data_IF_487642124553
#
_entry.id   IF_487642124553
#
_cell.length_a   1.000
_cell.length_b   1.000
_cell.length_c   1.000
_cell.angle_alpha   90.00
_cell.angle_beta   90.00
_cell.angle_gamma   90.00
#
_symmetry.space_group_name_H-M   'P 1'
#
loop_
_entity.id
_entity.type
_entity.pdbx_description
1 polymer ?
#
# COMPACT_ATOMS: atom_id res chain seq x y z
N UNK A 1 -9.79 -35.21 -23.70
CA UNK A 1 -9.38 -33.93 -22.46
C UNK A 1 -10.45 -34.07 -21.90
N UNK A 2 -11.69 -35.39 -22.08
CA UNK A 2 -12.81 -35.54 -20.92
C UNK A 2 -12.97 -36.90 -19.85
N UNK A 3 -12.18 -37.59 -20.37
CA UNK A 3 -12.34 -39.08 -19.74
C UNK A 3 -10.97 -38.52 -18.11
N UNK A 4 -10.04 -37.77 -17.85
CA UNK A 4 -9.86 -38.01 -16.80
C UNK A 4 -10.09 -37.38 -15.33
N UNK A 5 -11.70 -36.51 -15.82
CA UNK A 5 -12.51 -36.43 -14.75
C UNK A 5 -13.88 -37.38 -14.59
N UNK A 6 -14.13 -37.93 -15.09
CA UNK A 6 -15.26 -38.72 -15.12
C UNK A 6 -15.24 -39.81 -14.08
N UNK A 7 -13.87 -39.98 -13.00
CA UNK A 7 -13.66 -40.85 -12.00
C UNK A 7 -13.65 -40.06 -10.77
N UNK A 8 -14.12 -39.14 -10.57
CA UNK A 8 -14.27 -37.92 -9.60
C UNK A 8 -16.36 -38.33 -9.18
N UNK A 9 -16.77 -39.83 -8.84
CA UNK A 9 -17.68 -40.34 -8.15
C UNK A 9 -18.07 -39.59 -6.80
N UNK A 10 -17.06 -39.47 -6.49
CA UNK A 10 -17.30 -39.15 -4.58
C UNK A 10 -16.55 -37.51 -3.95
N UNK A 11 -17.42 -36.40 -4.73
CA UNK A 11 -16.80 -35.46 -4.74
C UNK A 11 -17.21 -34.94 -3.16
N UNK A 12 -17.99 -35.59 -2.10
CA UNK A 12 -17.95 -35.34 -0.91
C UNK A 12 -16.73 -35.64 -0.23
N UNK A 13 -16.21 -36.75 -0.62
CA UNK A 13 -14.73 -37.51 -0.01
C UNK A 13 -13.35 -36.16 -0.54
N UNK A 14 -14.07 -35.66 -1.71
CA UNK A 14 -13.25 -34.52 -1.95
C UNK A 14 -13.06 -33.56 -1.22
N UNK A 15 -14.50 -32.68 -1.34
CA UNK A 15 -14.71 -31.71 -0.30
C UNK A 15 -14.52 -31.71 1.13
N UNK A 16 -14.80 -33.01 1.88
CA UNK A 16 -14.19 -33.50 3.29
C UNK A 16 -12.47 -33.23 2.94
N UNK A 17 -12.04 -33.96 2.08
CA UNK A 17 -10.31 -33.31 2.23
C UNK A 17 -9.93 -32.30 1.69
N UNK A 18 -10.57 -31.44 1.62
CA UNK A 18 -10.19 -30.13 0.63
C UNK A 18 -10.52 -29.32 2.26
N UNK A 19 -11.28 -29.46 2.85
CA UNK A 19 -11.88 -28.84 4.30
C UNK A 19 -10.80 -28.72 5.06
N UNK A 20 -10.23 -30.03 5.17
CA UNK A 20 -9.34 -30.24 6.56
C UNK A 20 -7.62 -29.76 5.96
N UNK A 21 -7.77 -30.10 4.45
CA UNK A 21 -6.23 -29.37 4.29
C UNK A 21 -6.32 -27.72 4.03
N UNK A 22 -7.41 -27.26 3.71
CA UNK A 22 -7.72 -25.95 4.07
C UNK A 22 -7.50 -25.29 4.88
N UNK A 23 -7.88 -25.85 5.83
CA UNK A 23 -7.58 -25.59 7.50
C UNK A 23 -6.80 -25.65 8.03
N UNK A 24 -5.73 -26.63 7.57
CA UNK A 24 -4.70 -27.02 8.34
C UNK A 24 -3.85 -26.04 8.20
N UNK A 25 -3.75 -25.72 6.08
CA UNK A 25 -2.91 -24.72 5.64
C UNK A 25 -2.62 -23.23 6.69
N UNK A 26 -4.63 -23.25 6.43
CA UNK A 26 -5.04 -21.66 7.15
C UNK A 26 -3.90 -21.32 8.53
N UNK A 27 -4.09 -22.58 9.43
CA UNK A 27 -3.91 -22.35 10.85
C UNK A 27 -2.15 -21.92 10.37
N UNK A 28 -0.96 -22.92 9.54
CA UNK A 28 0.49 -23.17 9.33
C UNK A 28 0.61 -21.58 8.84
N UNK A 29 -0.18 -20.80 7.82
CA UNK A 29 -0.18 -19.63 7.71
C UNK A 29 -0.01 -18.37 8.82
N UNK A 30 -0.98 -18.35 9.95
CA UNK A 30 -1.14 -17.69 10.72
C UNK A 30 -0.39 -17.90 11.72
N UNK A 31 0.41 -18.71 11.86
CA UNK A 31 1.08 -18.99 12.74
C UNK A 31 2.82 -18.40 12.01
N UNK A 32 2.91 -18.78 10.99
CA UNK A 32 4.00 -18.30 10.16
C UNK A 32 4.43 -16.94 9.97
N UNK A 33 2.69 -15.93 9.73
CA UNK A 33 2.54 -14.96 9.39
C UNK A 33 3.07 -13.85 11.03
N UNK A 34 2.69 -14.72 11.98
CA UNK A 34 2.92 -14.36 13.21
C UNK A 34 4.66 -14.49 14.07
N UNK A 35 4.53 -15.44 13.39
CA UNK A 35 6.55 -15.81 13.55
C UNK A 35 7.22 -14.40 12.72
N UNK A 36 7.06 -14.30 11.90
CA UNK A 36 7.67 -13.38 10.76
C UNK A 36 7.11 -11.78 11.81
N UNK A 37 6.17 -11.55 12.14
CA UNK A 37 5.51 -10.20 12.57
C UNK A 37 6.58 -10.06 14.12
N UNK A 38 6.62 -11.17 14.55
CA UNK A 38 7.13 -11.11 15.98
C UNK A 38 9.26 -11.73 15.96
N UNK A 39 8.95 -11.90 15.36
CA UNK A 39 11.05 -12.39 14.87
C UNK A 39 11.59 -11.83 13.83
N UNK A 40 10.96 -11.55 12.80
CA UNK A 40 11.53 -10.95 11.62
C UNK A 40 11.79 -8.89 11.75
N UNK A 41 10.90 -8.31 12.39
CA UNK A 41 10.84 -7.09 11.78
C UNK A 41 12.33 -6.18 13.11
N UNK A 42 12.77 -7.33 13.82
CA UNK A 42 14.18 -6.50 14.43
C UNK A 42 15.22 -6.14 13.74
N UNK A 43 15.15 -7.19 13.03
CA UNK A 43 16.00 -7.23 11.23
C UNK A 43 15.77 -5.91 10.36
N UNK A 44 14.75 -5.39 9.71
CA UNK A 44 14.14 -4.09 9.60
C UNK A 44 14.21 -2.99 9.74
N UNK A 45 15.91 -2.11 9.87
CA UNK A 45 15.93 -1.30 10.33
C UNK A 45 15.38 0.43 9.93
N UNK A 46 15.26 0.27 8.47
CA UNK A 46 14.61 1.60 7.84
C UNK A 46 13.64 1.10 7.07
N UNK A 47 13.39 -0.04 6.33
CA UNK A 47 12.19 -0.43 5.75
C UNK A 47 10.84 -0.80 6.30
N UNK A 48 10.51 -1.00 7.62
CA UNK A 48 9.89 -2.02 8.40
C UNK A 48 8.36 -1.89 7.70
N UNK A 49 7.56 -0.76 7.46
CA UNK A 49 6.94 -0.09 7.58
C UNK A 49 6.19 -1.25 5.96
N UNK A 50 7.36 -0.84 5.13
CA UNK A 50 6.95 -1.23 3.60
C UNK A 50 6.98 -2.55 3.29
N UNK A 51 7.64 -3.38 3.70
CA UNK A 51 8.10 -4.70 4.35
C UNK A 51 7.01 -5.37 4.64
N UNK A 52 6.03 -4.89 6.19
CA UNK A 52 5.12 -4.60 6.69
C UNK A 52 4.00 -4.89 5.79
N UNK A 53 3.93 -3.99 5.36
CA UNK A 53 2.57 -3.68 4.37
C UNK A 53 2.62 -4.94 3.61
N UNK A 54 3.65 -5.01 2.52
CA UNK A 54 3.66 -6.37 1.39
C UNK A 54 3.29 -7.42 2.23
N UNK A 55 4.20 -8.18 3.34
CA UNK A 55 3.49 -9.20 4.16
C UNK A 55 2.07 -9.10 4.33
N UNK A 56 1.19 -8.13 4.59
CA UNK A 56 -0.08 -8.18 5.22
C UNK A 56 -0.79 -8.63 3.71
N UNK A 57 -0.49 -7.42 2.52
CA UNK A 57 -0.83 -7.68 1.76
C UNK A 57 -1.08 -8.94 0.77
N UNK A 58 -0.02 -9.86 0.83
CA UNK A 58 0.55 -10.80 0.56
C UNK A 58 -0.11 -12.13 1.95
N UNK A 59 -0.55 -12.42 2.51
CA UNK A 59 -1.25 -12.95 3.69
C UNK A 59 -3.24 -12.59 2.98
N UNK A 60 -3.11 -11.90 2.95
CA UNK A 60 -4.88 -10.96 2.87
C UNK A 60 -5.26 -12.39 1.77
N UNK A 61 -4.37 -12.06 0.54
CA UNK A 61 -5.40 -12.70 -0.58
C UNK A 61 -5.15 -14.14 -0.09
N UNK A 62 -4.25 -15.13 0.27
CA UNK A 62 -3.74 -16.53 0.47
C UNK A 62 -4.86 -16.49 1.31
N UNK A 63 -5.37 -16.05 2.74
CA UNK A 63 -6.55 -16.43 3.95
C UNK A 63 -7.42 -16.18 3.18
N UNK A 64 -7.80 -15.11 2.31
CA UNK A 64 -9.07 -15.38 1.68
C UNK A 64 -9.71 -16.41 0.83
N UNK A 65 -8.03 -16.64 -0.03
CA UNK A 65 -8.23 -18.37 -1.29
C UNK A 65 -8.91 -19.42 -0.52
N UNK A 66 -8.12 -19.68 1.08
CA UNK A 66 -8.06 -20.62 1.65
C UNK A 66 -9.34 -20.81 2.84
N UNK A 67 -9.71 -19.23 3.06
CA UNK A 67 -11.30 -19.20 3.84
C UNK A 67 -12.47 -19.78 2.56
N UNK A 68 -12.43 -19.46 1.04
CA UNK A 68 -13.18 -19.96 0.11
C UNK A 68 -13.50 -21.08 0.06
N UNK A 69 -11.74 -21.97 -0.07
CA UNK A 69 -12.01 -23.21 -0.23
C UNK A 69 -12.55 -23.89 0.96
N UNK A 70 -12.60 -23.33 2.12
CA UNK A 70 -13.38 -23.92 3.39
C UNK A 70 -15.14 -23.60 2.97
N UNK A 71 -14.82 -22.56 2.98
CA UNK A 71 -16.34 -21.96 2.90
C UNK A 71 -17.15 -22.59 1.93
N UNK A 72 -16.61 -22.56 0.81
CA UNK A 72 -17.03 -23.67 -0.76
C UNK A 72 -17.31 -25.12 0.12
N UNK A 73 -16.30 -25.65 0.61
CA UNK A 73 -16.65 -27.45 1.06
C UNK A 73 -17.52 -27.21 2.39
N UNK A 74 -17.57 -26.75 3.08
CA UNK A 74 -19.00 -27.16 3.97
C UNK A 74 -20.16 -26.57 3.15
N UNK A 75 -20.50 -25.72 2.12
CA UNK A 75 -21.42 -25.41 1.44
C UNK A 75 -21.93 -26.78 1.20
N UNK A 76 -20.95 -27.22 0.33
CA UNK A 76 -21.41 -28.39 -0.79
C UNK A 76 -21.75 -29.67 -0.02
N UNK A 77 -20.75 -29.76 1.06
CA UNK A 77 -21.15 -31.23 2.31
C UNK A 77 -22.41 -30.67 2.90
N UNK A 78 -22.93 -29.33 3.37
CA UNK A 78 -23.54 -29.65 4.87
C UNK A 78 -24.93 -28.79 3.98
N UNK A 79 -24.65 -27.53 3.25
CA UNK A 79 -25.58 -26.53 2.40
C UNK A 79 -26.17 -27.05 1.18
N UNK A 80 -27.52 -27.35 0.68
CA UNK A 80 -27.56 -27.56 -0.51
C UNK A 80 -28.30 -26.26 -1.37
N UNK A 81 -27.12 -25.40 -1.16
CA UNK A 81 -27.41 -24.02 -2.32
C UNK A 81 -27.74 -24.10 -3.65
N UNK A 82 -28.56 -23.51 -4.07
CA UNK A 82 -28.93 -23.50 -5.85
C UNK A 82 -27.29 -22.58 -6.88
N UNK A 83 -27.81 -23.18 -8.03
CA UNK A 83 -26.20 -22.63 -8.46
C UNK A 83 -25.82 -21.46 -8.71
N UNK A 84 -27.56 -20.58 -8.60
CA UNK A 84 -26.83 -18.78 -8.59
C UNK A 84 -26.70 -18.62 -7.75
N UNK A 85 -27.18 -18.51 -6.31
CA UNK A 85 -26.85 -18.27 -5.06
C UNK A 85 -25.00 -18.39 -5.24
N UNK A 86 -24.69 -19.90 -5.31
CA UNK A 86 -22.72 -20.25 -5.43
C UNK A 86 -22.49 -19.35 -6.18
N UNK A 87 -23.00 -18.84 -7.66
CA UNK A 87 -22.14 -18.20 -8.53
C UNK A 87 -21.87 -16.68 -7.85
N UNK A 88 -22.81 -16.04 -7.54
CA UNK A 88 -23.15 -14.69 -6.65
C UNK A 88 -22.08 -14.83 -5.32
N UNK A 89 -21.70 -15.99 -4.50
CA UNK A 89 -20.99 -15.91 -3.25
C UNK A 89 -19.24 -16.17 -4.19
N UNK A 90 -19.50 -16.73 -5.58
CA UNK A 90 -17.84 -17.06 -6.28
C UNK A 90 -17.72 -15.61 -7.13
N UNK A 91 -18.64 -14.65 -7.05
CA UNK A 91 -18.47 -13.31 -7.42
C UNK A 91 -17.81 -12.32 -6.59
N UNK A 92 -18.47 -12.10 -5.34
CA UNK A 92 -17.81 -11.29 -4.27
C UNK A 92 -16.53 -12.02 -4.12
N UNK A 93 -16.18 -13.54 -3.79
CA UNK A 93 -14.78 -13.39 -3.58
C UNK A 93 -13.79 -13.28 -4.49
N UNK A 94 -14.42 -13.12 -5.72
CA UNK A 94 -13.26 -13.05 -7.19
C UNK A 94 -12.87 -11.47 -7.56
N UNK A 95 -13.98 -10.90 -6.95
CA UNK A 95 -13.63 -9.41 -6.83
C UNK A 95 -13.12 -8.69 -5.90
N UNK A 96 -13.17 -9.32 -4.91
CA UNK A 96 -12.30 -9.30 -3.12
C UNK A 96 -10.99 -9.67 -3.53
N UNK A 97 -10.73 -11.16 -3.94
CA UNK A 97 -9.45 -11.63 -4.15
C UNK A 97 -8.49 -10.78 -5.06
N UNK A 98 -8.98 -10.23 -6.18
CA UNK A 98 -8.90 -9.71 -7.35
C UNK A 98 -8.19 -8.17 -6.63
N UNK A 99 -8.81 -7.66 -6.04
CA UNK A 99 -7.98 -6.40 -5.56
C UNK A 99 -7.22 -6.72 -4.14
N UNK A 100 -6.93 -7.38 -3.57
CA UNK A 100 -5.86 -7.62 -2.79
C UNK A 100 -4.90 -8.32 -3.31
N UNK A 101 -4.73 -9.08 -4.89
CA UNK A 101 -3.74 -9.85 -5.08
C UNK A 101 -3.24 -8.66 -6.07
N UNK A 102 -3.77 -7.61 -6.63
CA UNK A 102 -3.60 -6.78 -7.37
C UNK A 102 -2.43 -5.71 -6.37
N UNK A 103 -2.80 -5.12 -5.35
CA UNK A 103 -2.75 -4.63 -4.38
C UNK A 103 -1.32 -5.25 -4.04
N UNK A 104 -1.62 -6.21 -3.48
CA UNK A 104 0.09 -7.07 -3.53
C UNK A 104 1.33 -6.71 -4.69
N UNK A 105 1.14 -7.11 -5.83
CA UNK A 105 1.78 -6.67 -6.82
C UNK A 105 2.05 -5.14 -7.30
N UNK A 106 1.24 -4.98 -6.70
CA UNK A 106 1.52 -3.38 -6.69
C UNK A 106 2.70 -2.57 -5.65
N UNK A 107 2.41 -3.13 -4.16
CA UNK A 107 3.42 -3.14 -3.83
C UNK A 107 4.78 -3.87 -4.16
N UNK A 108 4.87 -5.03 -4.61
CA UNK A 108 5.92 -5.71 -5.43
C UNK A 108 6.98 -5.09 -6.11
N UNK A 109 6.07 -4.15 -6.96
CA UNK A 109 6.19 -3.22 -8.00
C UNK A 109 6.83 -2.04 -7.33
N UNK A 110 6.20 -1.56 -6.70
CA UNK A 110 6.99 -0.52 -5.71
C UNK A 110 8.13 -0.39 -5.38
N UNK A 111 8.32 -1.67 -4.20
CA UNK A 111 9.30 -1.94 -4.01
C UNK A 111 11.06 -2.39 -4.81
N UNK A 112 10.25 -3.20 -5.95
CA UNK A 112 11.32 -3.22 -6.76
C UNK A 112 12.12 -1.94 -7.89
N UNK A 113 10.63 -0.89 -7.73
CA UNK A 113 11.06 0.05 -8.66
C UNK A 113 11.43 1.43 -7.60
N UNK A 114 11.51 1.38 -6.55
CA UNK A 114 11.73 2.89 -5.57
C UNK A 114 13.15 3.24 -5.55
N UNK A 115 14.27 2.17 -6.21
CA UNK A 115 15.93 2.51 -6.42
C UNK A 115 16.34 3.03 -7.71
N UNK A 116 15.11 2.85 -8.69
CA UNK A 116 15.45 2.40 -9.98
C UNK A 116 14.79 3.79 -10.86
N UNK A 117 15.95 4.16 -11.95
CA UNK A 117 15.54 5.31 -13.19
C UNK A 117 14.17 5.39 -13.52
N UNK A 118 13.27 4.04 -13.44
CA UNK A 118 11.82 3.75 -13.89
C UNK A 118 10.96 3.97 -13.11
N UNK A 119 11.12 4.38 -11.59
CA UNK A 119 10.35 5.16 -11.35
C UNK A 119 9.55 6.26 -11.56
N UNK A 120 8.35 6.61 -11.24
CA UNK A 120 7.22 7.73 -11.79
C UNK A 120 5.74 7.47 -10.81
N UNK A 121 5.80 8.10 -9.40
CA UNK A 121 5.22 8.68 -8.85
C UNK A 121 3.63 9.19 -9.11
N UNK A 122 2.61 8.66 -7.84
CA UNK A 122 0.97 8.69 -8.23
C UNK A 122 0.33 10.19 -8.28
N UNK A 123 -0.35 10.28 -9.02
CA UNK A 123 -1.22 11.02 -9.34
C UNK A 123 -3.13 10.74 -9.03
N UNK A 124 -3.23 9.35 -9.08
CA UNK A 124 -4.29 8.58 -9.07
C UNK A 124 -4.13 6.96 -8.63
N UNK A 125 -5.35 6.47 -7.54
CA UNK A 125 -5.99 5.32 -7.13
C UNK A 125 -5.88 4.35 -8.48
N UNK A 126 -6.34 4.44 -9.43
CA UNK A 126 -6.68 3.58 -9.76
C UNK A 126 -5.01 3.38 -11.43
N UNK A 127 -4.81 3.93 -11.25
CA UNK A 127 -3.74 4.46 -12.26
C UNK A 127 -2.40 3.66 -11.78
N UNK A 128 -1.88 3.05 -10.60
CA UNK A 128 -1.49 2.30 -9.25
C UNK A 128 -1.37 1.41 -10.04
N UNK A 129 -2.71 0.18 -10.63
CA UNK A 129 -1.68 -1.17 -11.20
C UNK A 129 -1.43 -1.02 -11.99
N UNK A 130 -1.47 -0.34 -12.94
CA UNK A 130 -1.37 -0.26 -14.52
C UNK A 130 0.10 -0.12 -14.19
N UNK A 131 0.75 0.90 -13.60
CA UNK A 131 1.60 1.60 -14.11
C UNK A 131 2.82 0.11 -13.07
N UNK A 132 2.75 0.20 -11.69
CA UNK A 132 3.62 -1.11 -10.37
C UNK A 132 4.04 -2.35 -11.06
N UNK A 133 2.44 -2.32 -11.59
CA UNK A 133 2.52 -3.89 -12.22
C UNK A 133 3.62 -4.03 -13.61
N UNK A 134 3.16 -2.68 -14.12
CA UNK A 134 4.11 -2.88 -15.49
C UNK A 134 5.31 -3.13 -15.73
N UNK A 135 5.96 -2.53 -14.53
CA UNK A 135 7.42 -2.20 -13.99
C UNK A 135 7.75 -3.79 -13.61
N UNK A 136 7.06 -4.67 -13.01
CA UNK A 136 7.47 -6.06 -13.09
C UNK A 136 7.99 -6.72 -14.44
N UNK A 137 7.71 -6.33 -15.31
CA UNK A 137 8.18 -6.78 -16.94
C UNK A 137 6.57 -7.59 -17.26
N UNK A 138 7.15 -7.99 -18.10
CA UNK A 138 6.28 -8.50 -19.04
C UNK A 138 6.14 -10.00 -18.54
N UNK A 139 6.69 -11.02 -18.29
CA UNK A 139 6.48 -12.32 -17.47
C UNK A 139 5.93 -12.17 -16.16
N UNK A 140 6.01 -11.41 -15.41
CA UNK A 140 5.66 -11.47 -14.14
C UNK A 140 3.76 -10.94 -14.59
N UNK A 141 3.72 -10.22 -15.36
CA UNK A 141 1.95 -9.35 -15.80
C UNK A 141 1.70 -10.80 -16.44
N UNK A 142 2.23 -11.46 -17.36
CA UNK A 142 1.86 -12.59 -17.63
C UNK A 142 1.24 -13.40 -17.17
N UNK A 143 2.15 -13.67 -16.05
CA UNK A 143 1.37 -14.55 -14.60
C UNK A 143 0.33 -14.35 -13.75
N UNK A 144 0.24 -12.96 -13.38
CA UNK A 144 -0.61 -12.37 -12.66
C UNK A 144 -2.21 -12.53 -13.22
N UNK A 145 -2.21 -12.16 -14.50
CA UNK A 145 -3.42 -11.81 -15.37
C UNK A 145 -4.01 -13.34 -15.98
N UNK A 146 -2.67 -14.38 -15.66
CA UNK A 146 -2.98 -16.02 -15.87
C UNK A 146 -3.64 -16.56 -14.44
N UNK A 147 -3.11 -16.00 -13.54
CA UNK A 147 -4.19 -16.35 -12.05
C UNK A 147 -4.75 -15.95 -12.10
N UNK A 148 -4.94 -14.90 -12.07
CA UNK A 148 -6.63 -14.03 -12.54
C UNK A 148 -7.18 -15.05 -13.66
N UNK A 149 -7.48 -14.93 -14.39
CA UNK A 149 -7.76 -16.04 -15.66
C UNK A 149 -8.11 -17.49 -15.07
N UNK A 150 -7.43 -18.48 -14.71
CA UNK A 150 -7.45 -19.49 -14.31
C UNK A 150 -7.71 -19.64 -12.97
N UNK A 151 -7.89 -19.19 -12.07
CA UNK A 151 -8.27 -18.93 -10.76
C UNK A 151 -10.13 -18.72 -11.13
N UNK A 152 -10.94 -18.13 -11.61
CA UNK A 152 -11.98 -17.06 -11.71
C UNK A 152 -12.38 -17.82 -13.10
N UNK A 153 -11.88 -17.14 -14.17
CA UNK A 153 -12.60 -17.62 -16.04
C UNK A 153 -12.67 -18.66 -16.24
N UNK A 154 -11.84 -19.37 -15.93
CA UNK A 154 -11.54 -20.66 -16.50
C UNK A 154 -12.32 -21.77 -15.64
N UNK A 155 -13.06 -21.76 -14.49
CA UNK A 155 -13.88 -22.68 -14.46
C UNK A 155 -15.78 -22.38 -15.08
N UNK A 156 -15.40 -21.37 -15.27
CA UNK A 156 -17.13 -20.67 -15.59
C UNK A 156 -16.96 -21.25 -17.76
N UNK A 157 -15.76 -21.37 -18.00
CA UNK A 157 -15.39 -21.80 -19.54
C UNK A 157 -16.34 -23.35 -19.38
N UNK A 158 -16.48 -23.91 -18.26
CA UNK A 158 -17.34 -25.19 -18.68
C UNK A 158 -19.12 -25.30 -18.18
N UNK A 159 -20.05 -25.37 -18.87
CA UNK A 159 -21.19 -25.08 -18.82
C UNK A 159 -21.72 -23.64 -18.79
N UNK A 160 -22.68 -23.14 -18.56
CA UNK A 160 -23.52 -21.97 -18.00
C UNK A 160 -22.70 -20.73 -17.55
N UNK A 161 -22.25 -19.82 -17.61
CA UNK A 161 -21.18 -19.04 -17.32
C UNK A 161 -22.00 -18.08 -15.77
N UNK A 162 -23.02 -17.97 -15.83
CA UNK A 162 -24.02 -17.51 -14.73
C UNK A 162 -24.61 -18.73 -13.96
N UNK A 163 -24.19 -19.89 -13.81
CA UNK A 163 -24.74 -20.96 -12.57
C UNK A 163 -23.31 -22.00 -12.28
N UNK A 164 -23.52 -22.05 -10.80
CA UNK A 164 -22.29 -22.84 -10.87
C UNK A 164 -22.72 -23.66 -9.92
N UNK A 165 -22.16 -25.03 -11.21
CA UNK A 165 -22.16 -26.58 -10.45
C UNK A 165 -20.96 -27.22 -9.49
N UNK A 166 -21.20 -28.40 -9.15
CA UNK A 166 -20.02 -28.69 -8.14
C UNK A 166 -18.59 -29.09 -9.27
N UNK A 167 -18.40 -29.27 -9.79
CA UNK A 167 -17.44 -29.46 -10.93
C UNK A 167 -17.22 -28.37 -11.37
N UNK A 168 -17.51 -26.71 -11.43
CA UNK A 168 -16.84 -25.61 -11.68
C UNK A 168 -16.28 -25.10 -10.64
N UNK A 169 -17.39 -25.64 -9.10
CA UNK A 169 -16.92 -25.42 -7.61
C UNK A 169 -15.56 -26.25 -7.41
N UNK A 170 -15.36 -27.39 -7.62
CA UNK A 170 -14.61 -28.62 -7.30
C UNK A 170 -13.29 -27.95 -8.27
N UNK A 171 -13.25 -27.57 -9.31
CA UNK A 171 -11.93 -26.96 -10.42
C UNK A 171 -11.53 -25.46 -10.07
N UNK A 172 -12.56 -24.46 -9.11
CA UNK A 172 -12.46 -22.96 -8.56
C UNK A 172 -11.34 -23.54 -7.50
N UNK A 173 -12.19 -24.82 -6.40
CA UNK A 173 -11.27 -24.57 -4.75
C UNK A 173 -10.18 -25.49 -5.32
N UNK A 174 -9.75 -26.37 -6.44
CA UNK A 174 -8.92 -26.87 -6.85
C UNK A 174 -7.24 -25.96 -7.39
N UNK A 175 -7.95 -24.58 -7.68
CA UNK A 175 -7.06 -24.02 -8.27
C UNK A 175 -6.27 -23.00 -7.19
N UNK A 176 -7.63 -22.53 -6.09
CA UNK A 176 -7.37 -21.21 -5.31
C UNK A 176 -6.51 -22.38 -4.50
N UNK A 177 -6.33 -23.56 -3.83
CA UNK A 177 -5.35 -24.55 -3.08
C UNK A 177 -4.47 -24.68 -3.61
N UNK A 178 -4.04 -24.96 -5.32
CA UNK A 178 -2.89 -25.04 -5.67
C UNK A 178 -1.90 -24.01 -5.67
N UNK A 179 -2.61 -22.88 -5.77
CA UNK A 179 -2.12 -21.31 -5.90
C UNK A 179 -1.42 -21.39 -4.59
N UNK A 180 -2.36 -21.30 -3.54
CA UNK A 180 -2.21 -20.75 -2.04
C UNK A 180 -0.88 -21.66 -1.62
N UNK A 181 -0.72 -22.78 -2.20
CA UNK A 181 0.82 -23.54 -2.11
C UNK A 181 1.99 -22.99 -2.54
N UNK A 182 1.56 -22.59 -3.98
CA UNK A 182 2.93 -21.89 -4.27
C UNK A 182 3.08 -20.58 -3.76
N UNK A 183 2.14 -19.96 -3.16
CA UNK A 183 2.52 -18.83 -2.74
C UNK A 183 2.99 -19.16 -1.29
N UNK A 184 2.58 -19.97 -0.61
CA UNK A 184 2.73 -20.34 0.67
C UNK A 184 4.72 -20.87 1.14
N UNK A 185 5.04 -21.26 -0.33
CA UNK A 185 6.70 -22.41 -0.82
C UNK A 185 7.27 -21.11 -0.75
N UNK A 186 6.94 -19.69 -1.63
CA UNK A 186 7.88 -18.82 -1.83
C UNK A 186 7.26 -17.92 -0.59
N UNK A 187 6.88 -17.67 0.31
CA UNK A 187 6.97 -16.77 1.41
C UNK A 187 8.35 -16.56 2.26
N UNK A 188 9.22 -17.80 2.64
CA UNK A 188 9.98 -18.09 3.40
C UNK A 188 11.36 -17.56 2.64
N UNK A 189 11.63 -18.26 1.41
CA UNK A 189 12.99 -17.67 0.17
C UNK A 189 12.79 -15.99 0.40
N UNK A 190 11.26 -15.50 -0.15
CA UNK A 190 11.51 -13.98 -0.23
C UNK A 190 11.70 -13.18 0.58
N UNK A 191 11.50 -13.64 1.84
CA UNK A 191 11.70 -12.88 3.44
C UNK A 191 13.18 -13.03 3.28
N UNK A 192 14.02 -14.05 3.52
CA UNK A 192 15.61 -14.19 3.41
C UNK A 192 16.13 -13.41 2.22
N UNK A 193 15.30 -13.37 0.69
CA UNK A 193 15.87 -12.51 -0.39
C UNK A 193 15.91 -11.47 0.06
N UNK A 194 14.53 -10.54 0.62
CA UNK A 194 14.42 -9.17 0.85
C UNK A 194 15.36 -8.87 2.31
N UNK A 195 15.36 -9.72 3.40
CA UNK A 195 16.29 -9.23 4.47
C UNK A 195 17.92 -8.98 3.87
N UNK A 196 18.22 -9.72 2.91
CA UNK A 196 19.53 -9.88 2.44
C UNK A 196 19.79 -8.91 1.42
N UNK A 197 18.69 -8.26 0.89
CA UNK A 197 18.76 -6.93 -0.25
C UNK A 197 18.94 -5.55 0.67
N UNK A 198 18.13 -5.78 2.22
CA UNK A 198 18.91 -4.51 3.11
C UNK A 198 19.79 -4.77 3.71
N UNK A 199 20.37 -5.77 3.98
CA UNK A 199 21.74 -5.94 4.75
C UNK A 199 22.93 -5.36 3.56
N UNK A 200 22.68 -6.02 2.57
CA UNK A 200 23.91 -5.54 1.49
C UNK A 200 23.90 -4.51 1.06
N UNK A 201 22.64 -3.45 0.77
CA UNK A 201 22.57 -1.66 1.25
C UNK A 201 23.35 -0.83 2.13
N UNK A 202 23.77 -1.86 2.97
CA UNK A 202 24.16 -0.90 4.17
C UNK A 202 25.74 -1.28 4.24
N UNK A 203 26.15 -2.25 3.05
CA UNK A 203 28.06 -1.97 3.45
C UNK A 203 28.87 -1.15 2.47
N UNK A 204 28.48 -0.14 3.15
CA UNK A 204 29.48 1.29 3.27
C UNK A 204 29.43 2.10 4.58
N UNK A 205 29.01 1.80 5.78
CA UNK A 205 28.82 1.99 7.12
C UNK A 205 28.42 1.27 7.91
N UNK A 206 29.17 0.88 8.92
CA UNK A 206 28.69 -0.28 9.90
C UNK A 206 28.31 0.86 11.03
N UNK A 207 27.27 0.74 11.68
CA UNK A 207 26.69 1.60 12.70
C UNK A 207 26.31 0.69 13.94
N UNK A 208 26.74 1.18 14.85
CA UNK A 208 26.32 0.57 16.46
C UNK A 208 24.60 0.37 16.78
N UNK A 209 24.53 -0.46 17.18
CA UNK A 209 23.24 -0.76 18.33
C UNK A 209 22.72 0.40 19.55
N UNK A 210 22.53 1.49 18.67
CA UNK A 210 21.67 2.32 19.79
C UNK A 210 20.15 2.49 19.53
N UNK A 211 19.14 2.14 20.61
CA UNK A 211 17.83 1.97 20.16
C UNK A 211 17.40 3.73 20.16
N UNK A 212 17.67 4.44 19.10
CA UNK A 212 16.60 5.35 18.20
C UNK A 212 17.41 5.15 16.64
N UNK A 213 15.66 4.50 16.65
CA UNK A 213 15.29 4.76 14.96
C UNK A 213 15.27 6.34 14.04
N UNK A 214 17.07 6.23 13.84
CA UNK A 214 17.48 7.52 13.00
C UNK A 214 16.59 7.51 11.46
N UNK A 215 15.80 8.37 11.00
CA UNK A 215 15.21 8.23 10.06
C UNK A 215 15.80 9.14 9.29
N UNK A 216 17.46 9.22 9.13
CA UNK A 216 18.00 10.33 7.85
C UNK A 216 17.99 9.76 6.65
N UNK A 217 18.51 8.24 6.83
CA UNK A 217 18.55 7.86 5.89
C UNK A 217 16.78 7.49 4.79
N UNK A 218 15.61 7.44 5.64
CA UNK A 218 14.21 7.16 4.88
C UNK A 218 14.09 9.11 5.00
N UNK A 219 14.51 9.89 5.46
CA UNK A 219 14.67 11.16 5.04
C UNK A 219 15.02 11.62 3.33
N UNK A 220 16.07 11.13 3.13
CA UNK A 220 16.66 11.43 2.05
C UNK A 220 16.26 10.05 0.57
N UNK A 221 15.66 9.55 1.42
CA UNK A 221 14.45 8.57 0.33
C UNK A 221 13.26 9.12 0.01
N UNK A 222 12.92 9.96 0.99
CA UNK A 222 11.55 10.66 0.90
C UNK A 222 11.49 12.16 0.10
N UNK A 223 12.73 12.69 0.31
CA UNK A 223 13.12 13.87 -0.47
C UNK A 223 13.56 13.51 -1.98
N UNK A 224 13.74 12.34 -2.12
CA UNK A 224 14.57 11.87 -3.72
C UNK A 224 12.72 11.74 -4.23
N UNK A 225 11.90 11.08 -2.98
CA UNK A 225 10.57 10.32 -4.12
C UNK A 225 9.77 11.80 -4.27
N UNK A 226 10.06 12.96 -3.09
CA UNK A 226 8.85 13.98 -3.00
C UNK A 226 9.17 15.19 -4.69
N UNK A 227 10.64 15.24 -4.47
CA UNK A 227 11.44 16.00 -5.78
C UNK A 227 10.60 15.30 -7.01
N UNK A 228 11.22 13.79 -7.39
CA UNK A 228 10.87 13.34 -8.82
C UNK A 228 8.93 12.81 -8.47
N UNK A 229 8.51 13.17 -7.83
CA UNK A 229 6.83 13.16 -7.85
C UNK A 229 6.26 14.94 -8.13
N UNK A 230 7.57 15.98 -8.74
CA UNK A 230 6.85 16.68 -9.21
C UNK A 230 7.36 18.20 -7.78
N UNK A 231 7.81 18.21 -6.66
CA UNK A 231 7.71 19.28 -5.96
C UNK A 231 9.28 19.63 -5.99
N UNK A 232 9.25 20.09 -7.31
CA UNK A 232 10.77 21.17 -7.86
C UNK A 232 11.01 22.04 -6.73
N UNK A 233 10.22 22.55 -6.25
CA UNK A 233 10.40 23.40 -4.50
C UNK A 233 11.53 22.90 -3.96
N UNK A 234 11.69 21.51 -4.01
CA UNK A 234 12.77 20.63 -3.04
C UNK A 234 13.87 20.84 -3.25
N UNK A 235 14.36 21.72 -4.87
CA UNK A 235 15.61 21.70 -5.40
C UNK A 235 15.33 23.13 -6.13
N UNK A 236 14.57 23.73 -6.18
CA UNK A 236 14.68 25.00 -6.87
C UNK A 236 13.82 25.74 -6.75
N UNK A 237 13.86 26.99 -6.91
CA UNK A 237 13.15 27.90 -6.57
C UNK A 237 11.74 28.08 -7.55
N UNK A 238 10.70 28.09 -7.49
CA UNK A 238 9.61 28.08 -7.61
C UNK A 238 8.35 28.53 -7.73
N UNK A 239 7.79 29.57 -9.13
CA UNK A 239 6.80 29.92 -9.06
C UNK A 239 5.36 29.37 -9.20
N UNK A 240 4.33 28.79 -8.07
CA UNK A 240 3.63 28.15 -8.13
C UNK A 240 1.90 29.27 -8.47
N UNK A 241 1.21 28.51 -8.70
CA UNK A 241 -0.42 29.11 -8.94
C UNK A 241 -0.85 30.17 -7.82
N UNK A 242 -0.70 30.08 -6.54
CA UNK A 242 -1.03 30.63 -5.14
C UNK A 242 0.40 31.28 -4.59
N UNK A 243 1.74 31.01 -5.10
CA UNK A 243 2.77 31.80 -4.64
C UNK A 243 3.71 32.23 -5.62
N UNK A 244 4.31 33.45 -5.11
CA UNK A 244 5.11 34.21 -6.30
C UNK A 244 6.24 34.20 -6.23
N UNK A 245 6.62 32.94 -4.99
CA UNK A 245 7.97 32.13 -4.48
C UNK A 245 7.66 31.36 -3.91
N UNK A 246 8.18 30.41 -3.93
CA UNK A 246 8.10 29.19 -3.11
C UNK A 246 9.61 28.21 -3.15
N UNK A 247 10.17 28.24 -2.41
CA UNK A 247 11.79 27.16 -2.12
C UNK A 247 11.13 26.56 -0.98
N UNK A 248 11.40 25.03 -0.73
CA UNK A 248 11.19 24.18 0.19
C UNK A 248 13.08 24.06 0.46
N UNK A 249 12.90 23.01 1.99
CA UNK A 249 14.13 22.48 2.02
C UNK A 249 14.18 21.19 3.32
N UNK A 250 14.31 20.30 3.26
CA UNK A 250 14.49 19.13 4.36
C UNK A 250 15.95 19.13 4.77
N UNK A 251 15.99 19.70 5.96
CA UNK A 251 17.43 19.74 6.61
C UNK A 251 17.61 18.01 7.01
N UNK A 252 18.97 17.42 7.48
CA UNK A 252 18.91 16.48 7.97
C UNK A 252 18.53 16.43 9.31
N UNK A 253 17.78 15.33 9.88
CA UNK A 253 17.30 15.25 10.82
C UNK A 253 16.62 13.71 11.52
N UNK A 254 17.22 13.29 12.10
CA UNK A 254 17.30 12.13 12.54
C UNK A 254 15.93 11.42 13.17
N UNK A 255 15.06 12.42 13.61
CA UNK A 255 13.37 11.82 13.67
C UNK A 255 12.44 12.29 14.05
N UNK A 256 12.26 12.91 12.11
CA UNK A 256 11.62 13.45 11.86
C UNK A 256 11.46 13.53 10.62
N UNK A 257 10.63 13.95 9.36
CA UNK A 257 10.58 14.87 8.30
C UNK A 257 10.29 16.22 8.24
N UNK A 258 11.31 17.03 8.57
CA UNK A 258 10.96 18.34 8.79
C UNK A 258 11.73 18.99 7.42
N UNK A 259 10.43 19.93 6.94
CA UNK A 259 10.50 20.89 5.81
C UNK A 259 10.21 22.29 6.10
N UNK A 260 11.32 22.94 5.83
CA UNK A 260 11.16 24.31 6.01
C UNK A 260 11.06 25.10 4.47
N UNK A 261 9.75 25.68 4.52
CA UNK A 261 9.30 26.27 3.06
C UNK A 261 9.70 27.83 2.97
N UNK A 262 9.87 28.76 2.53
CA UNK A 262 9.79 29.52 2.76
C UNK A 262 8.93 30.10 1.13
N UNK A 263 8.22 30.68 1.75
CA UNK A 263 7.24 31.79 0.82
C UNK A 263 6.85 32.87 0.58
N UNK A 264 6.49 33.68 -0.49
CA UNK A 264 6.72 35.09 -0.77
C UNK A 264 5.17 35.11 -1.30
N UNK A 265 4.61 36.35 -0.82
CA UNK A 265 3.10 36.63 -1.22
C UNK A 265 3.23 38.08 -1.27
N UNK A 266 2.57 38.52 -2.88
CA UNK A 266 2.22 39.45 -3.14
C UNK A 266 1.16 40.54 -3.37
N UNK A 267 0.42 41.38 -2.49
CA UNK A 267 -1.06 42.35 -3.00
C UNK A 267 -1.80 40.96 -2.79
N UNK A 268 -1.84 39.92 -1.58
CA UNK A 268 -2.73 39.31 -1.57
C UNK A 268 -3.40 39.93 0.13
N UNK A 269 -4.40 39.14 0.09
CA UNK A 269 -5.43 39.52 1.32
C UNK A 269 -5.03 38.71 2.32
N UNK A 270 -4.77 38.86 4.37
CA UNK A 270 -4.32 37.97 5.16
C UNK A 270 -5.59 36.28 4.93
N UNK A 271 -6.66 36.73 4.35
CA UNK A 271 -7.68 35.27 3.95
C UNK A 271 -7.09 34.39 2.80
N UNK A 272 -6.87 35.29 1.90
CA UNK A 272 -6.27 34.42 0.83
C UNK A 272 -4.91 33.91 1.02
N UNK A 273 -3.75 34.05 1.78
CA UNK A 273 -2.86 33.85 2.14
C UNK A 273 -3.01 32.62 3.06
N UNK A 274 -3.78 32.29 4.33
CA UNK A 274 -4.07 31.44 4.62
C UNK A 274 -5.06 30.27 4.34
N UNK A 275 -5.74 30.64 3.24
CA UNK A 275 -6.15 29.44 2.02
C UNK A 275 -5.35 28.70 1.26
N UNK A 276 -4.25 29.80 0.62
CA UNK A 276 -2.72 29.40 -0.05
C UNK A 276 -2.29 28.20 0.77
N UNK A 277 -1.74 28.72 1.78
CA UNK A 277 -1.25 28.10 3.25
C UNK A 277 -1.94 26.45 3.60
N UNK A 278 -3.39 26.34 3.52
CA UNK A 278 -4.05 25.46 3.80
C UNK A 278 -3.99 24.61 2.95
N UNK A 279 -4.44 25.11 1.81
CA UNK A 279 -4.28 24.45 0.29
C UNK A 279 -3.27 23.45 -0.05
N UNK A 280 -2.05 23.87 -0.17
CA UNK A 280 -0.90 23.30 -0.74
C UNK A 280 -0.21 22.53 0.82
N UNK A 281 -0.70 22.95 2.29
CA UNK A 281 -0.01 22.23 2.95
C UNK A 281 -1.02 20.62 3.28
N UNK A 282 -2.32 21.02 3.17
CA UNK A 282 -3.22 19.51 2.53
C UNK A 282 -2.69 19.16 1.52
N UNK A 283 -2.38 19.48 0.26
CA UNK A 283 -2.01 18.45 -0.90
C UNK A 283 -0.87 17.87 -0.39
N UNK A 284 0.18 18.82 0.66
CA UNK A 284 1.75 17.91 0.57
C UNK A 284 1.46 17.02 1.82
N UNK A 285 0.55 16.76 2.66
CA UNK A 285 0.31 16.05 3.48
C UNK A 285 -0.41 14.58 3.20
N UNK A 286 -1.29 14.99 1.73
CA UNK A 286 -1.65 13.66 1.13
C UNK A 286 -0.94 13.33 0.50
N UNK A 287 0.20 13.74 -0.18
CA UNK A 287 1.03 12.91 -1.06
C UNK A 287 1.75 12.03 -0.06
N UNK A 288 2.48 12.74 1.41
CA UNK A 288 3.55 11.94 2.26
C UNK A 288 2.61 11.07 3.34
N UNK A 289 1.24 11.32 2.93
CA UNK A 289 0.73 10.01 3.63
C UNK A 289 0.75 8.89 2.57
N UNK A 290 0.78 9.11 1.40
CA UNK A 290 0.70 8.39 0.24
C UNK A 290 2.42 7.47 -0.16
N UNK A 291 2.93 7.78 0.49
CA UNK A 291 4.80 7.59 0.07
C UNK A 291 5.01 6.29 1.57
N UNK A 292 5.72 5.17 0.87
CA UNK A 292 5.88 4.43 1.87
C UNK A 292 6.99 4.25 2.49
N UNK A 293 7.18 5.52 3.22
CA UNK A 293 8.53 5.41 3.96
C UNK A 293 8.66 5.03 5.68
N UNK A 294 9.49 4.81 6.24
CA UNK A 294 9.57 4.44 7.79
C UNK A 294 9.19 6.15 8.47
N UNK A 295 9.25 7.04 7.99
CA UNK A 295 8.85 7.89 8.58
C UNK A 295 7.49 8.71 9.00
N UNK A 296 7.13 8.75 10.16
CA UNK A 296 5.69 8.91 11.11
C UNK A 296 5.51 10.56 11.26
N UNK A 297 6.44 11.34 11.19
CA UNK A 297 5.97 12.39 11.90
C UNK A 297 6.50 13.13 10.59
N UNK A 298 5.87 14.64 10.32
CA UNK A 298 6.05 15.57 9.36
C UNK A 298 5.98 16.44 9.93
N UNK A 299 7.12 17.76 9.42
CA UNK A 299 6.73 18.91 9.94
C UNK A 299 6.70 19.66 8.50
N UNK A 300 6.13 20.74 8.33
CA UNK A 300 6.26 21.77 7.48
C UNK A 300 5.92 23.33 8.44
N UNK A 301 7.45 23.75 8.04
CA UNK A 301 7.68 25.02 8.78
C UNK A 301 7.53 25.94 8.01
N UNK A 302 6.93 26.82 7.49
CA UNK A 302 6.46 28.04 6.75
C UNK A 302 7.49 29.31 7.48
N UNK A 303 8.10 30.09 6.17
CA UNK A 303 9.01 31.31 6.12
C UNK A 303 7.78 32.08 5.85
N UNK A 304 6.91 33.27 5.83
CA UNK A 304 6.27 33.77 4.96
C UNK A 304 6.33 35.29 5.19
N UNK A 305 6.62 35.63 3.60
CA UNK A 305 7.33 36.90 3.40
C UNK A 305 6.10 37.76 2.49
N UNK A 306 5.65 38.42 3.04
CA UNK A 306 4.15 39.71 2.91
C UNK A 306 5.39 40.79 1.96
N UNK A 307 4.95 41.30 0.82
CA UNK A 307 5.46 42.17 0.38
C UNK A 307 7.16 42.54 0.84
N UNK A 308 7.08 43.82 1.47
CA UNK A 308 8.24 44.28 2.44
C UNK A 308 8.20 44.39 3.63
N UNK A 309 6.87 43.08 4.19
CA UNK A 309 6.58 43.81 5.86
C UNK A 309 7.52 42.34 6.23
N UNK A 310 7.84 42.08 7.88
CA UNK A 310 8.44 41.21 8.64
C UNK A 310 8.15 39.78 8.37
N UNK A 311 9.20 38.80 7.59
CA UNK A 311 8.75 37.38 8.13
C UNK A 311 8.07 36.66 9.34
N UNK A 312 6.99 36.13 9.16
CA UNK A 312 5.83 35.32 9.89
C UNK A 312 6.13 33.86 9.73
N UNK A 313 5.85 33.30 10.83
CA UNK A 313 6.14 31.99 10.47
C UNK A 313 4.84 30.99 11.03
N UNK A 314 4.53 30.56 9.91
CA UNK A 314 3.57 29.10 9.77
C UNK A 314 3.69 28.05 10.26
N UNK A 315 3.52 26.66 11.31
CA UNK A 315 4.13 25.35 11.82
C UNK A 315 3.04 24.53 11.59
N UNK A 316 3.01 23.74 10.88
CA UNK A 316 2.40 22.44 10.96
C UNK A 316 3.04 21.01 11.05
N UNK A 317 2.66 20.45 11.81
CA UNK A 317 2.84 19.15 12.66
C UNK A 317 1.98 18.00 12.91
N UNK A 318 2.28 16.96 11.92
CA UNK A 318 1.21 15.59 11.77
C UNK A 318 2.16 14.57 11.65
N UNK A 319 1.94 13.76 12.55
CA UNK A 319 1.59 12.08 12.27
C UNK A 319 1.39 11.18 11.54
N UNK A 320 1.95 10.22 10.72
CA UNK A 320 1.15 9.67 9.53
C UNK A 320 -0.28 8.93 10.22
N UNK A 321 -0.98 8.70 11.34
CA UNK A 321 -1.65 8.04 11.73
C UNK A 321 -2.98 8.62 11.71
N UNK A 322 -2.28 10.03 12.06
CA UNK A 322 -3.16 11.27 12.38
C UNK A 322 -3.89 11.90 10.98
N UNK A 323 -3.07 11.73 9.89
CA UNK A 323 -3.23 12.11 8.32
C UNK A 323 -3.94 11.38 7.83
N UNK A 324 -3.83 10.34 8.04
CA UNK A 324 -4.80 9.02 7.45
C UNK A 324 -6.39 9.06 7.84
N UNK A 325 -6.37 9.17 9.41
CA UNK A 325 -7.62 9.59 9.91
C UNK A 325 -8.28 10.93 9.33
N UNK A 326 -7.70 11.62 9.57
CA UNK A 326 -8.53 13.10 8.90
C UNK A 326 -8.25 13.34 7.54
N UNK A 327 -7.82 12.71 6.56
CA UNK A 327 -8.41 12.06 5.06
C UNK A 327 -9.48 11.32 5.06
N UNK A 328 -9.58 10.53 5.73
CA UNK A 328 -10.82 9.75 5.88
C UNK A 328 -12.14 10.49 6.59
N UNK A 329 -12.16 11.58 7.33
CA UNK A 329 -13.26 12.68 7.25
C UNK A 329 -13.18 14.01 6.63
N UNK A 330 -12.35 14.56 5.97
CA UNK A 330 -12.48 16.19 5.43
C UNK A 330 -11.64 16.09 4.26
N UNK A 331 -12.43 16.41 3.58
CA UNK A 331 -11.84 16.46 1.63
C UNK A 331 -11.72 18.20 1.56
N UNK A 332 -11.68 18.87 2.37
CA UNK A 332 -11.91 20.23 2.48
C UNK A 332 -10.36 20.45 2.99
N UNK A 333 -9.57 21.16 2.41
CA UNK A 333 -8.16 21.24 2.99
C UNK A 333 -7.78 22.18 4.63
N UNK A 334 -9.49 23.71 4.14
CA UNK A 334 -9.53 24.31 5.60
C UNK A 334 -10.05 23.29 7.05
N UNK A 335 -10.90 22.39 6.62
CA UNK A 335 -11.38 21.40 7.72
C UNK A 335 -10.05 20.49 8.10
N UNK A 336 -9.19 19.79 7.21
CA UNK A 336 -8.59 19.10 7.50
C UNK A 336 -7.16 19.77 8.31
N UNK A 337 -6.95 21.17 7.76
CA UNK A 337 -5.63 21.69 8.36
C UNK A 337 -6.13 22.24 9.81
N UNK A 338 -7.01 22.76 9.82
CA UNK A 338 -7.92 23.11 11.39
C UNK A 338 -8.26 22.15 12.16
N UNK A 339 -8.35 21.05 12.06
CA UNK A 339 -8.17 19.57 12.88
C UNK A 339 -7.20 18.76 13.13
N UNK A 340 -5.92 19.13 12.80
CA UNK A 340 -4.78 19.09 13.13
C UNK A 340 -4.45 19.63 14.38
N UNK A 341 -3.86 18.72 15.29
CA UNK A 341 -3.54 18.86 17.00
C UNK A 341 -2.61 19.79 17.24
N UNK A 342 -1.25 19.30 16.39
CA UNK A 342 0.11 20.23 16.28
C UNK A 342 0.47 21.60 15.43
N UNK A 343 -0.32 22.58 15.73
CA UNK A 343 -0.25 23.75 14.49
C UNK A 343 0.24 24.90 15.78
N UNK A 344 1.09 25.76 14.92
CA UNK A 344 1.13 26.99 15.44
C UNK A 344 1.63 28.11 14.25
N UNK A 345 0.26 28.66 14.64
CA UNK A 345 -0.05 29.73 13.49
C UNK A 345 0.57 31.48 13.92
N UNK A 346 1.27 32.27 13.69
CA UNK A 346 1.44 33.60 13.66
C UNK A 346 0.02 34.15 14.26
N UNK A 347 -0.06 35.13 15.43
CA UNK A 347 -1.44 35.90 15.57
C UNK A 347 -1.80 36.97 14.38
N UNK A 348 -1.09 36.75 13.73
CA UNK A 348 -1.92 37.51 12.38
C UNK A 348 -2.82 36.81 11.28
N UNK A 349 -2.66 35.38 11.35
CA UNK A 349 -3.31 34.68 11.09
C UNK A 349 -4.60 33.74 11.79
N UNK A 350 -4.69 33.60 12.70
CA UNK A 350 -5.70 32.97 14.17
C UNK A 350 -6.51 33.95 14.28
N UNK A 351 -6.90 34.80 13.54
CA UNK A 351 -8.22 35.47 14.44
C UNK A 351 -8.83 35.74 12.87
N UNK A 352 -8.90 34.51 11.78
CA UNK A 352 -9.80 34.68 10.34
C UNK A 352 -11.30 33.80 10.55
#
# INVERSE_FOLDING_TARGET
>A
MIEIFKELNDYNKFFETQLNLSATLLGLLIATSTFILQSGFTSFKYSRSMFLKYYVEQSKFIFLSLTYNIIFSLIILYLNLNSYTLFFIHLIFAITFTKYFLDFYSHKGYITTIHSAKYNPHKTPLLKYFRYIKNLGFIPNFLIYGTIYLVFFYPLHFNYPFQLNQIQVHMTTVSCFAFSILVVIRIIPQFFEFSEQEYKSKTKNEVIDNLDIDVSEENKILKDILIKNGRIELKENRKIKNFENLIAYMPDNKKEAFFVINVEFKNKTIFEIVESLQEYSFEFYQELSSISVDVNSFVLSYFIKIDNDKNRNYFLRANRTEIDDLKSKYSEPKDFIDNLNNKVIDELFRNI
#
